data_IF_094974508556
#
_entry.id   IF_094974508556
#
_cell.length_a   1.000
_cell.length_b   1.000
_cell.length_c   1.000
_cell.angle_alpha   90.00
_cell.angle_beta   90.00
_cell.angle_gamma   90.00
#
_symmetry.space_group_name_H-M   'P 1'
#
loop_
_entity.id
_entity.type
_entity.pdbx_description
1 polymer ?
#
# COMPACT_ATOMS: atom_id res chain seq x y z
N UNK A 1 7.30 -8.04 -5.42
CA UNK A 1 6.25 -8.06 -5.19
C UNK A 1 5.80 -6.32 -4.27
N UNK A 2 6.55 -5.79 -5.07
CA UNK A 2 6.31 -4.20 -4.86
C UNK A 2 5.26 -3.35 -5.20
N UNK A 3 4.98 -2.16 -5.10
CA UNK A 3 3.46 -1.58 -5.52
C UNK A 3 4.96 -0.66 -6.53
N UNK A 4 3.85 0.06 -7.60
CA UNK A 4 4.13 1.55 -7.90
C UNK A 4 2.98 2.54 -8.52
N UNK A 5 3.68 3.49 -8.08
CA UNK A 5 2.42 4.63 -8.14
C UNK A 5 3.28 5.91 -9.36
N UNK A 6 2.05 6.54 -9.58
CA UNK A 6 2.60 7.76 -10.34
C UNK A 6 2.10 9.05 -9.65
N UNK A 7 2.89 10.29 -9.29
CA UNK A 7 2.06 10.94 -8.33
C UNK A 7 3.01 12.33 -8.81
N UNK A 8 2.41 13.60 -8.79
CA UNK A 8 3.28 14.68 -8.66
C UNK A 8 4.05 15.20 -9.88
N UNK A 9 3.86 14.26 -11.34
CA UNK A 9 4.87 13.85 -12.26
C UNK A 9 6.02 12.95 -11.55
N UNK A 10 6.04 12.26 -11.09
CA UNK A 10 7.35 11.20 -10.47
C UNK A 10 6.33 10.13 -10.65
N UNK A 11 7.43 8.77 -11.26
CA UNK A 11 7.42 7.42 -10.69
C UNK A 11 7.82 7.22 -8.97
N UNK A 12 7.16 6.65 -8.81
CA UNK A 12 7.49 6.13 -6.80
C UNK A 12 7.21 4.33 -7.49
N UNK A 13 8.32 3.79 -6.67
CA UNK A 13 8.45 2.06 -6.17
C UNK A 13 8.74 2.15 -4.71
N UNK A 14 7.85 1.25 -4.39
CA UNK A 14 8.30 1.08 -2.77
C UNK A 14 7.74 -0.62 -1.99
N UNK A 15 8.10 -0.57 -0.80
CA UNK A 15 7.99 -1.98 -0.54
C UNK A 15 8.37 -3.00 -1.33
N UNK A 16 8.09 -4.63 -0.70
CA UNK A 16 7.85 -5.66 -1.37
C UNK A 16 8.88 -6.60 -1.29
N UNK A 17 9.66 -7.16 -1.88
CA UNK A 17 10.90 -7.91 -1.58
C UNK A 17 11.12 -9.52 -2.46
N UNK A 18 11.24 -10.23 -1.78
CA UNK A 18 11.02 -11.48 -2.09
C UNK A 18 10.57 -12.96 -1.07
N UNK A 19 9.72 -13.61 -1.22
CA UNK A 19 9.25 -14.64 -0.40
C UNK A 19 10.27 -15.81 -0.60
N UNK A 20 10.56 -16.51 -1.47
CA UNK A 20 11.95 -17.49 -1.94
C UNK A 20 12.58 -17.34 -2.75
N UNK A 21 13.85 -17.70 -2.72
CA UNK A 21 14.33 -18.80 -1.88
C UNK A 21 14.46 -18.48 -0.18
N UNK A 22 14.76 -17.41 0.32
CA UNK A 22 14.30 -16.61 1.04
C UNK A 22 13.35 -15.29 1.81
N UNK A 23 12.70 -15.35 2.36
CA UNK A 23 11.81 -13.96 2.76
C UNK A 23 12.56 -12.91 2.91
N UNK A 24 12.57 -11.88 2.56
CA UNK A 24 13.29 -10.45 2.32
C UNK A 24 11.99 -9.30 2.07
N UNK A 25 11.79 -9.25 3.23
CA UNK A 25 10.51 -7.37 2.90
C UNK A 25 11.54 -5.87 3.20
N UNK A 26 10.71 -5.72 2.27
CA UNK A 26 11.17 -4.07 2.33
C UNK A 26 9.97 -2.83 2.71
N UNK A 27 10.04 -1.72 3.35
CA UNK A 27 9.45 -0.53 3.33
C UNK A 27 9.82 0.60 2.77
N UNK A 28 11.43 0.76 2.32
CA UNK A 28 11.79 1.63 1.05
C UNK A 28 10.92 1.83 0.01
N UNK A 29 11.31 3.82 -0.11
CA UNK A 29 10.83 4.21 -1.32
C UNK A 29 11.43 5.08 -1.69
N UNK A 30 11.45 4.72 -3.24
CA UNK A 30 12.23 5.19 -4.09
C UNK A 30 11.10 5.88 -5.18
N UNK A 31 12.01 7.21 -5.79
CA UNK A 31 11.13 7.98 -6.75
C UNK A 31 12.24 8.08 -7.87
N UNK A 32 11.69 8.49 -8.97
CA UNK A 32 12.07 9.06 -10.04
C UNK A 32 11.12 9.66 -11.40
N UNK A 33 12.22 11.00 -12.01
CA UNK A 33 11.52 11.79 -13.10
C UNK A 33 11.31 11.27 -14.37
N UNK A 34 12.41 10.68 -14.55
CA UNK A 34 12.43 9.99 -16.14
C UNK A 34 12.68 8.82 -16.26
N UNK A 35 12.14 7.78 -14.92
CA UNK A 35 12.39 6.33 -14.80
C UNK A 35 13.52 5.46 -15.17
N UNK A 36 14.82 7.05 -15.45
CA UNK A 36 15.93 6.36 -15.18
C UNK A 36 17.10 6.82 -13.91
N UNK A 37 17.19 8.01 -13.74
CA UNK A 37 17.27 8.33 -12.67
C UNK A 37 16.74 8.04 -11.37
N UNK A 38 17.04 7.04 -10.18
CA UNK A 38 16.36 6.83 -8.90
C UNK A 38 17.13 7.84 -7.87
N UNK A 39 15.83 8.31 -6.92
CA UNK A 39 16.13 9.09 -5.50
C UNK A 39 15.86 8.03 -4.42
N UNK A 40 16.15 7.81 -3.57
CA UNK A 40 15.78 7.16 -2.54
C UNK A 40 14.61 8.44 -1.10
N UNK A 41 14.05 8.53 -1.17
CA UNK A 41 13.22 9.17 -0.73
C UNK A 41 12.78 8.95 1.08
N UNK A 42 13.16 7.48 0.88
CA UNK A 42 12.95 7.12 2.94
C UNK A 42 13.27 5.69 2.55
N UNK A 43 14.17 5.46 3.69
CA UNK A 43 15.05 3.68 3.62
C UNK A 43 14.07 3.05 4.41
N UNK A 44 13.29 3.42 5.52
CA UNK A 44 12.12 2.75 6.03
C UNK A 44 10.93 3.43 6.22
N UNK A 45 9.97 3.35 5.63
CA UNK A 45 8.59 3.92 6.15
C UNK A 45 7.92 3.37 7.37
N UNK A 46 7.15 4.29 8.18
CA UNK A 46 6.67 3.70 8.93
C UNK A 46 6.13 3.02 8.72
N UNK A 47 5.64 2.49 8.21
CA UNK A 47 4.54 1.09 7.77
C UNK A 47 5.75 -0.27 8.19
N UNK A 48 4.87 -1.29 8.35
CA UNK A 48 5.83 -2.21 8.39
C UNK A 48 6.14 -3.24 7.35
N UNK A 49 7.17 -3.57 6.77
CA UNK A 49 7.98 -4.52 6.06
C UNK A 49 7.13 -5.38 4.99
N UNK A 50 6.65 -5.50 4.25
CA UNK A 50 5.21 -6.58 3.46
C UNK A 50 5.49 -6.67 2.02
N UNK A 51 4.97 -8.12 2.05
CA UNK A 51 4.41 -8.52 0.80
C UNK A 51 2.89 -8.27 0.02
N UNK A 52 2.57 -8.49 -1.11
CA UNK A 52 1.10 -8.40 -1.68
C UNK A 52 0.60 -7.61 -0.80
N UNK A 53 0.82 -6.38 -0.84
CA UNK A 53 -0.07 -5.27 -0.81
C UNK A 53 -0.27 -4.21 -1.73
N UNK A 54 -1.44 -3.70 -1.14
CA UNK A 54 -2.25 -2.91 -2.68
C UNK A 54 -1.75 -1.43 -2.32
N UNK A 55 -1.95 -0.95 -3.80
CA UNK A 55 -1.61 0.63 -3.91
C UNK A 55 -2.39 0.85 -4.44
N UNK A 56 -2.75 2.34 -4.69
CA UNK A 56 -3.22 3.23 -5.54
C UNK A 56 -3.27 4.72 -5.21
N UNK A 57 -3.22 5.66 -6.03
CA UNK A 57 -2.99 7.05 -6.15
C UNK A 57 -4.81 7.95 -6.15
N UNK A 58 -4.89 8.35 -5.03
CA UNK A 58 -6.51 8.85 -4.41
C UNK A 58 -6.28 10.29 -4.02
N UNK A 59 -7.19 10.88 -4.55
CA UNK A 59 -7.17 12.53 -3.60
C UNK A 59 -5.37 13.26 -3.87
N UNK A 60 -4.22 12.68 -4.55
CA UNK A 60 -3.84 13.15 -4.39
C UNK A 60 -2.75 12.71 -3.56
N UNK A 61 -2.58 11.89 -3.40
CA UNK A 61 -1.84 10.51 -2.30
C UNK A 61 -1.50 9.69 -2.68
N UNK A 62 -0.86 8.86 -2.59
CA UNK A 62 -0.63 7.33 -2.62
C UNK A 62 -0.65 6.66 -1.53
N UNK A 63 -1.41 5.96 -1.52
CA UNK A 63 -2.18 4.91 -0.59
C UNK A 63 -1.60 3.43 -0.77
N UNK A 64 -1.41 2.83 0.45
CA UNK A 64 -1.13 1.60 1.12
C UNK A 64 -1.52 1.00 2.08
N UNK A 65 -2.39 -0.42 2.01
CA UNK A 65 -2.96 -0.91 2.27
C UNK A 65 -2.98 -2.86 2.11
N UNK A 66 -2.61 -2.64 3.31
CA UNK A 66 -3.30 -4.94 3.65
C UNK A 66 -1.83 -5.16 3.65
N UNK A 67 -1.47 -6.73 2.80
CA UNK A 67 -0.35 -7.12 2.54
C UNK A 67 0.06 -7.90 3.99
N UNK A 68 1.16 -9.31 3.84
CA UNK A 68 1.05 -10.04 4.74
C UNK A 68 3.25 -9.54 4.68
N UNK A 69 3.42 -10.24 6.35
CA UNK A 69 5.25 -10.19 6.31
C UNK A 69 5.21 -11.56 7.47
N UNK A 70 6.26 -11.79 7.47
CA UNK A 70 6.72 -13.13 7.71
C UNK A 70 7.08 -13.10 9.32
N UNK A 71 7.60 -11.79 9.98
CA UNK A 71 7.95 -11.43 10.95
C UNK A 71 7.70 -10.29 11.35
N UNK A 72 6.50 -10.03 11.94
CA UNK A 72 5.77 -11.18 12.55
C UNK A 72 4.86 -11.72 11.37
N UNK A 73 4.67 -13.08 11.61
CA UNK A 73 4.22 -13.95 10.32
C UNK A 73 2.20 -12.89 10.78
N UNK A 74 1.98 -12.41 9.78
CA UNK A 74 0.40 -11.79 9.88
C UNK A 74 0.27 -11.28 8.47
N UNK A 75 -0.85 -11.37 8.31
CA UNK A 75 -1.83 -10.19 7.39
C UNK A 75 -2.12 -8.74 7.86
N UNK A 76 -1.97 -7.81 7.29
CA UNK A 76 -1.64 -6.28 7.50
C UNK A 76 -3.60 -6.09 7.22
N UNK A 77 -3.88 -5.13 8.02
CA UNK A 77 -5.15 -4.43 7.71
C UNK A 77 -5.35 -2.83 7.30
N UNK A 78 -3.93 -2.36 7.46
CA UNK A 78 -3.39 -0.90 7.72
C UNK A 78 -3.73 -0.08 6.96
N UNK A 79 -3.85 1.23 6.86
CA UNK A 79 -4.05 2.02 5.89
C UNK A 79 -3.25 2.98 5.88
N UNK A 80 -2.17 3.62 4.62
CA UNK A 80 -1.42 4.31 4.86
C UNK A 80 -1.70 5.59 4.04
N UNK A 81 -0.99 6.56 3.81
CA UNK A 81 -0.81 7.54 2.93
C UNK A 81 -0.11 8.60 3.06
N UNK A 82 0.66 9.09 1.87
CA UNK A 82 1.24 10.74 1.40
C UNK A 82 1.28 11.32 0.23
N UNK A 83 1.67 12.50 0.49
CA UNK A 83 1.53 13.26 -0.46
C UNK A 83 2.82 13.55 -0.99
N UNK A 84 3.64 12.77 -0.85
CA UNK A 84 5.62 13.24 -1.39
C UNK A 84 6.30 12.02 -1.62
N UNK A 85 5.87 10.88 -1.28
CA UNK A 85 6.41 9.59 -0.95
C UNK A 85 7.21 9.44 0.63
N UNK A 86 7.81 10.62 1.17
CA UNK A 86 8.71 11.10 2.61
C UNK A 86 8.03 10.82 3.50
N UNK A 87 6.80 11.44 3.94
CA UNK A 87 6.05 11.85 4.86
C UNK A 87 4.82 10.43 4.70
N UNK A 88 4.46 9.80 5.90
CA UNK A 88 3.43 8.92 5.84
C UNK A 88 3.10 8.92 7.04
N UNK A 89 1.51 9.20 6.83
CA UNK A 89 0.43 9.12 7.93
C UNK A 89 -0.56 7.70 7.63
N UNK A 90 -0.65 7.60 8.50
CA UNK A 90 -1.67 6.15 9.06
C UNK A 90 -3.20 6.86 9.01
N UNK A 91 -4.18 5.98 8.17
CA UNK A 91 -5.20 6.95 8.05
C UNK A 91 -5.98 5.48 9.13
N UNK A 92 -6.44 6.41 10.00
CA UNK A 92 -7.26 5.02 11.10
C UNK A 92 -9.07 5.49 11.08
N UNK A 93 -9.43 4.48 10.89
CA UNK A 93 -11.05 4.08 11.51
C UNK A 93 -11.28 3.41 12.08
N UNK A 94 -12.35 3.88 13.27
CA UNK A 94 -13.29 2.27 13.76
C UNK A 94 -13.87 1.27 13.25
N UNK A 95 -14.02 1.47 11.79
CA UNK A 95 -14.26 0.47 10.66
C UNK A 95 -13.40 0.05 9.60
N UNK A 96 -13.24 -1.12 9.36
CA UNK A 96 -11.67 -1.22 8.91
C UNK A 96 -12.35 -2.98 8.26
N UNK A 97 -11.36 -2.89 7.03
CA UNK A 97 -11.71 -4.47 6.82
C UNK A 97 -10.78 -5.73 7.60
N UNK A 98 -10.99 -7.26 7.23
CA UNK A 98 -10.49 -7.85 8.16
C UNK A 98 -8.64 -7.72 7.25
N UNK A 99 -7.99 -7.96 8.11
CA UNK A 99 -6.31 -8.10 7.71
C UNK A 99 -6.06 -9.17 6.48
N UNK A 100 -5.58 -8.56 5.44
CA UNK A 100 -5.67 -9.32 3.78
C UNK A 100 -4.60 -9.29 3.13
N UNK A 101 -3.88 -9.81 2.36
CA UNK A 101 -3.02 -9.48 1.46
C UNK A 101 -3.72 -10.18 -0.16
N UNK A 102 -3.20 -9.57 -1.18
CA UNK A 102 -3.42 -10.20 -2.57
C UNK A 102 -5.59 -9.95 -2.97
N UNK A 103 -5.69 -8.51 -2.05
CA UNK A 103 -6.95 -8.28 -2.78
C UNK A 103 -6.60 -7.23 -3.80
N UNK A 104 -8.08 -7.56 -4.48
CA UNK A 104 -7.71 -5.95 -5.95
C UNK A 104 -8.22 -4.83 -5.24
N UNK A 105 -7.80 -3.56 -5.74
CA UNK A 105 -7.96 -2.37 -5.36
C UNK A 105 -8.12 -1.22 -6.77
N UNK A 106 -9.24 -0.60 -6.26
CA UNK A 106 -9.86 -0.18 -7.52
C UNK A 106 -10.55 1.75 -7.14
N UNK A 107 -10.55 2.80 -7.97
CA UNK A 107 -11.12 3.39 -7.87
C UNK A 107 -12.91 3.44 -8.30
N UNK A 108 -13.63 3.83 -7.74
CA UNK A 108 -14.66 3.82 -8.51
C UNK A 108 -15.53 5.30 -7.81
N UNK A 109 -16.40 6.27 -8.32
CA UNK A 109 -17.09 7.09 -7.42
C UNK A 109 -16.24 7.59 -6.66
N UNK A 110 -15.63 8.10 -6.42
CA UNK A 110 -14.80 9.01 -5.37
C UNK A 110 -14.45 8.18 -4.07
N UNK A 111 -14.44 6.72 -4.33
CA UNK A 111 -13.89 5.99 -3.37
C UNK A 111 -12.82 4.81 -3.56
N UNK A 112 -12.33 4.46 -2.82
CA UNK A 112 -11.11 3.59 -2.93
C UNK A 112 -12.00 2.08 -2.19
N UNK A 113 -11.91 1.10 -3.58
CA UNK A 113 -12.69 -0.39 -3.23
C UNK A 113 -11.63 -1.28 -2.83
N UNK A 114 -11.89 -2.06 -2.21
CA UNK A 114 -11.05 -3.11 -1.97
C UNK A 114 -11.97 -4.43 -2.07
N UNK A 115 -11.64 -5.35 -2.65
CA UNK A 115 -12.24 -6.49 -2.99
C UNK A 115 -11.33 -8.36 -3.08
N UNK A 116 -11.80 -9.08 -2.23
CA UNK A 116 -11.52 -10.32 -1.59
C UNK A 116 -9.87 -10.28 -1.15
N UNK A 117 -9.14 -11.59 -1.53
CA UNK A 117 -8.08 -11.42 -0.55
C UNK A 117 -7.90 -12.60 -0.07
N UNK A 118 -6.46 -13.12 0.53
CA UNK A 118 -6.56 -13.70 1.47
C UNK A 118 -6.42 -13.23 2.78
N UNK A 119 -7.50 -13.72 3.61
CA UNK A 119 -7.13 -13.84 5.41
C UNK A 119 -7.20 -14.88 6.08
N UNK A 120 -6.82 -16.24 5.87
CA UNK A 120 -6.71 -17.38 5.74
C UNK A 120 -8.14 -17.74 6.07
N UNK A 121 -9.77 -18.12 5.61
CA UNK A 121 -9.24 -18.57 4.07
C UNK A 121 -9.47 -17.61 3.24
N UNK A 122 -9.43 -17.67 1.55
CA UNK A 122 -9.57 -16.27 0.92
C UNK A 122 -11.35 -15.78 1.50
N UNK A 123 -11.72 -14.56 0.86
CA UNK A 123 -12.68 -14.11 0.97
C UNK A 123 -13.27 -13.44 -0.61
N UNK A 124 -14.52 -13.16 0.09
CA UNK A 124 -14.71 -12.76 -1.50
C UNK A 124 -15.89 -11.37 -1.06
N UNK A 125 -15.98 -10.60 -0.08
CA UNK A 125 -16.77 -9.30 0.40
C UNK A 125 -15.99 -8.13 -0.28
N UNK A 126 -16.11 -6.97 0.20
CA UNK A 126 -16.11 -5.87 -0.59
C UNK A 126 -16.30 -4.67 0.27
N UNK A 127 -14.82 -3.92 0.09
CA UNK A 127 -15.38 -2.73 0.85
C UNK A 127 -14.96 -1.71 0.05
N UNK A 128 -15.08 -0.73 0.79
CA UNK A 128 -14.82 1.00 0.26
C UNK A 128 -14.71 2.18 1.28
N UNK A 129 -13.86 3.06 1.01
CA UNK A 129 -13.31 3.77 1.67
C UNK A 129 -13.80 4.75 1.03
N UNK A 130 -14.59 5.95 1.78
CA UNK A 130 -14.55 7.21 0.92
C UNK A 130 -14.06 8.25 2.19
N UNK A 131 -13.27 8.84 1.77
CA UNK A 131 -12.55 10.17 2.52
C UNK A 131 -13.62 11.52 2.94
N UNK A 132 -13.44 11.95 3.75
CA UNK A 132 -14.38 13.51 4.09
C UNK A 132 -13.84 14.27 2.83
N UNK A 133 -15.24 14.87 2.62
CA UNK A 133 -15.00 15.93 1.13
C UNK A 133 -13.96 16.90 1.36
N UNK A 134 -13.60 17.33 2.24
CA UNK A 134 -12.34 18.34 2.60
C UNK A 134 -11.23 17.72 2.62
N UNK A 135 -10.63 16.36 2.47
CA UNK A 135 -10.04 15.83 1.92
C UNK A 135 -9.22 16.16 0.77
#
# INVERSE_FOLDING_TARGET
YHQAAVLNNKIYVFGGGNYVPEYHALNDVWSSEDGINWVKEISNAPWHERLWFNSVVYRNRIWVMGGWSNNPYKNHRDVWFSKDGKTWEEYKSDKVWKERHESSVFLFQDKIWIAGGMTPPLVNDVWSLRLPKDW
#
